data_IF_282107519393
#
_entry.id   IF_282107519393
#
_cell.length_a   1.000
_cell.length_b   1.000
_cell.length_c   1.000
_cell.angle_alpha   90.00
_cell.angle_beta   90.00
_cell.angle_gamma   90.00
#
_symmetry.space_group_name_H-M   'P 1'
#
loop_
_entity.id
_entity.type
_entity.pdbx_description
1 polymer ?
#
# COMPACT_ATOMS: atom_id res chain seq x y z
N UNK A 1 -25.22 -21.87 8.23
CA UNK A 1 -24.30 -23.11 8.17
C UNK A 1 -23.78 -22.95 6.92
N UNK A 2 -23.95 -22.66 5.46
CA UNK A 2 -23.01 -22.59 4.44
C UNK A 2 -22.89 -21.26 3.85
N UNK A 3 -23.29 -20.50 4.65
CA UNK A 3 -22.79 -18.92 4.25
C UNK A 3 -21.27 -18.45 4.88
N UNK A 4 -21.46 -19.29 5.88
CA UNK A 4 -20.32 -19.21 6.97
C UNK A 4 -18.67 -19.32 6.05
N UNK A 5 -18.62 -20.15 5.48
CA UNK A 5 -17.21 -20.77 4.61
C UNK A 5 -17.13 -19.56 3.65
N UNK A 6 -18.35 -19.03 3.21
CA UNK A 6 -18.16 -18.31 1.75
C UNK A 6 -17.82 -16.92 2.33
N UNK A 7 -17.76 -16.72 3.54
CA UNK A 7 -17.70 -15.10 3.99
C UNK A 7 -15.98 -15.18 4.37
N UNK A 8 -15.61 -16.33 4.86
CA UNK A 8 -14.43 -16.83 5.45
C UNK A 8 -13.38 -16.77 4.17
N UNK A 9 -13.82 -17.41 3.10
CA UNK A 9 -13.14 -17.53 1.84
C UNK A 9 -12.85 -16.30 0.77
N UNK A 10 -13.51 -15.18 1.39
CA UNK A 10 -13.67 -13.71 0.44
C UNK A 10 -12.71 -13.02 1.47
N UNK A 11 -13.01 -12.87 2.96
CA UNK A 11 -12.34 -11.86 4.13
C UNK A 11 -11.14 -12.31 4.29
N UNK A 12 -10.54 -13.41 4.15
CA UNK A 12 -8.94 -14.02 4.13
C UNK A 12 -8.48 -13.39 3.48
N UNK A 13 -8.07 -13.46 2.12
CA UNK A 13 -7.60 -12.87 0.95
C UNK A 13 -7.76 -11.48 0.93
N UNK A 14 -9.05 -10.58 1.45
CA UNK A 14 -8.84 -9.16 2.22
C UNK A 14 -7.96 -9.04 3.02
N UNK A 15 -7.81 -9.60 3.61
CA UNK A 15 -7.40 -9.08 4.68
C UNK A 15 -5.88 -9.48 4.93
N UNK A 16 -5.33 -10.53 4.18
CA UNK A 16 -3.62 -11.11 3.59
C UNK A 16 -3.44 -9.82 3.09
N UNK A 17 -4.58 -9.26 1.78
CA UNK A 17 -3.92 -8.26 1.10
C UNK A 17 -4.07 -7.08 1.60
N UNK A 18 -4.76 -6.48 2.64
CA UNK A 18 -4.78 -5.38 3.73
C UNK A 18 -3.86 -5.47 4.37
N UNK A 19 -3.83 -6.23 5.11
CA UNK A 19 -2.10 -6.02 5.81
C UNK A 19 -0.93 -5.97 4.99
N UNK A 20 -0.79 -6.91 4.04
CA UNK A 20 0.47 -6.53 3.09
C UNK A 20 0.04 -4.79 2.38
N UNK A 21 -1.09 -4.31 1.90
CA UNK A 21 -0.84 -3.07 1.32
C UNK A 21 -0.71 -1.89 2.40
N UNK A 22 -1.07 -2.45 4.07
CA UNK A 22 -1.39 -1.40 4.81
C UNK A 22 0.52 -1.08 5.37
N UNK A 23 1.18 -2.47 5.39
CA UNK A 23 2.70 -2.11 5.64
C UNK A 23 3.81 -1.66 4.80
N UNK A 24 2.65 -2.28 3.29
CA UNK A 24 3.55 -1.67 1.86
C UNK A 24 3.47 0.01 1.92
N UNK A 25 1.92 0.54 2.26
CA UNK A 25 1.66 2.02 2.72
C UNK A 25 2.77 2.87 3.74
N UNK A 26 2.64 2.00 4.43
CA UNK A 26 3.82 2.79 5.72
C UNK A 26 5.23 2.87 5.75
N UNK A 27 6.07 1.55 4.44
CA UNK A 27 7.03 1.44 3.90
C UNK A 27 7.06 2.81 2.58
N UNK A 28 6.36 3.10 1.77
CA UNK A 28 6.76 4.25 0.93
C UNK A 28 6.10 5.21 1.81
N UNK A 29 5.63 5.89 2.74
CA UNK A 29 5.60 7.07 3.36
C UNK A 29 7.04 7.16 4.22
N UNK A 30 7.63 6.18 5.15
CA UNK A 30 8.71 6.38 5.53
C UNK A 30 9.82 6.79 5.10
N UNK A 31 10.21 5.91 3.65
CA UNK A 31 11.35 6.10 2.45
C UNK A 31 10.84 7.55 1.47
N UNK A 32 9.61 8.30 1.28
CA UNK A 32 9.60 9.48 0.94
C UNK A 32 10.23 10.30 2.16
N UNK A 33 10.21 9.88 3.43
CA UNK A 33 10.48 10.83 4.93
C UNK A 33 12.25 10.83 4.48
N UNK A 34 12.54 9.49 4.50
CA UNK A 34 14.27 8.84 4.16
C UNK A 34 14.40 9.73 3.37
N UNK A 35 13.97 9.95 1.99
CA UNK A 35 14.38 10.37 0.34
C UNK A 35 15.01 11.95 0.82
N UNK A 36 13.84 12.27 1.40
CA UNK A 36 14.30 14.21 2.31
C UNK A 36 15.05 14.31 3.09
N UNK A 37 15.91 13.18 4.48
CA UNK A 37 16.59 13.28 4.93
C UNK A 37 18.00 13.14 4.21
N UNK A 38 17.79 12.11 3.13
CA UNK A 38 19.24 11.85 2.32
C UNK A 38 19.46 13.13 1.42
N UNK A 39 18.77 13.70 0.93
CA UNK A 39 18.58 15.03 0.05
C UNK A 39 19.02 16.35 0.72
N UNK A 40 18.98 16.60 2.52
CA UNK A 40 19.04 17.85 3.24
C UNK A 40 20.68 17.32 3.39
N UNK A 41 20.72 15.76 3.83
CA UNK A 41 21.91 15.63 3.99
C UNK A 41 23.15 15.58 3.03
N UNK A 42 22.89 15.40 1.98
CA UNK A 42 24.44 15.52 0.21
C UNK A 42 23.84 16.88 0.13
N UNK A 43 22.89 17.38 -0.22
CA UNK A 43 22.45 18.36 -0.89
C UNK A 43 22.97 19.35 -0.08
N UNK A 44 22.41 19.88 1.48
CA UNK A 44 22.96 20.94 2.21
C UNK A 44 24.10 20.74 3.37
N UNK A 45 24.85 19.74 2.94
CA UNK A 45 25.83 19.40 3.37
C UNK A 45 25.90 19.04 4.84
N UNK A 46 24.69 19.23 5.97
CA UNK A 46 24.07 19.01 7.23
C UNK A 46 24.09 17.57 7.04
N UNK A 47 24.98 16.63 8.09
CA UNK A 47 24.75 15.55 7.22
C UNK A 47 23.71 15.24 8.80
N UNK A 48 22.51 14.82 8.48
CA UNK A 48 21.26 14.15 9.57
C UNK A 48 21.20 12.92 10.29
N UNK A 49 22.37 12.23 9.11
CA UNK A 49 22.65 10.89 9.87
C UNK A 49 23.46 10.33 11.19
N UNK A 50 23.99 11.57 11.83
CA UNK A 50 24.56 11.80 13.27
C UNK A 50 23.40 11.76 14.10
N UNK A 51 21.76 11.70 13.23
CA UNK A 51 21.09 11.55 14.40
C UNK A 51 19.97 10.39 14.29
N UNK A 52 19.99 9.87 16.03
CA UNK A 52 19.28 8.75 15.82
C UNK A 52 18.09 8.32 15.20
N UNK A 53 17.41 8.91 14.72
CA UNK A 53 16.05 9.14 14.05
C UNK A 53 16.06 9.01 13.22
N UNK A 54 16.92 9.35 12.24
CA UNK A 54 17.25 8.72 10.62
C UNK A 54 17.54 7.25 10.80
N UNK A 55 18.33 6.94 11.23
CA UNK A 55 18.73 5.14 11.59
C UNK A 55 17.38 4.61 12.00
N UNK A 56 16.40 4.95 12.64
CA UNK A 56 15.28 4.15 13.31
C UNK A 56 14.21 4.21 11.96
N UNK A 57 14.68 5.21 11.38
CA UNK A 57 13.48 5.55 9.86
C UNK A 57 14.10 4.56 8.71
N UNK A 58 15.10 4.09 9.16
CA UNK A 58 15.88 3.69 8.20
C UNK A 58 15.45 2.10 8.30
N UNK A 59 15.58 1.64 9.50
CA UNK A 59 15.68 0.29 10.03
C UNK A 59 14.33 -0.24 9.76
N UNK A 60 13.44 0.57 10.43
CA UNK A 60 11.74 0.61 10.11
C UNK A 60 11.44 0.81 9.16
N UNK A 61 11.60 1.26 7.69
CA UNK A 61 11.69 0.99 6.57
C UNK A 61 12.06 -0.41 5.72
N UNK A 62 13.60 -0.91 6.22
CA UNK A 62 13.66 -2.49 5.58
C UNK A 62 12.90 -2.94 6.27
N UNK A 63 12.30 -3.03 7.88
CA UNK A 63 11.37 -4.04 8.79
C UNK A 63 10.46 -3.89 7.73
N UNK A 64 9.61 -3.06 7.54
CA UNK A 64 8.13 -2.93 6.99
C UNK A 64 7.96 -3.31 5.25
N UNK A 65 9.46 -2.96 4.90
CA UNK A 65 9.81 -3.66 3.23
C UNK A 65 9.83 -5.11 3.30
N UNK A 66 10.60 -6.04 4.15
CA UNK A 66 9.72 -7.72 4.15
C UNK A 66 9.18 -7.67 4.85
N UNK A 67 8.37 -7.23 5.99
CA UNK A 67 6.85 -7.98 6.18
C UNK A 67 6.25 -7.67 5.16
N UNK A 68 5.79 -6.66 4.48
CA UNK A 68 5.23 -6.63 3.50
C UNK A 68 5.08 -7.62 1.96
N UNK A 69 6.38 -7.60 1.96
CA UNK A 69 6.90 -9.20 0.54
C UNK A 69 6.43 -10.23 1.17
N UNK A 70 6.81 -10.87 2.98
CA UNK A 70 6.46 -12.33 3.59
C UNK A 70 4.73 -11.87 3.41
N UNK A 71 3.74 -10.76 3.55
CA UNK A 71 2.13 -10.90 3.72
C UNK A 71 1.83 -11.02 2.29
N UNK A 72 2.36 -10.48 1.11
CA UNK A 72 2.36 -10.91 -0.36
C UNK A 72 2.19 -12.18 -0.27
N UNK A 73 3.76 -13.32 -0.04
CA UNK A 73 4.22 -14.42 -0.86
C UNK A 73 3.13 -14.83 0.05
N UNK A 74 2.97 -14.94 1.13
CA UNK A 74 1.49 -15.24 2.46
C UNK A 74 0.16 -15.79 1.57
N UNK A 75 -0.17 -14.64 1.24
CA UNK A 75 -1.50 -14.41 0.37
C UNK A 75 -1.36 -15.39 -0.99
N UNK A 76 -0.02 -15.13 -1.79
CA UNK A 76 -0.33 -15.90 -2.95
C UNK A 76 -0.12 -17.38 -2.66
N UNK A 77 0.99 -17.63 -1.48
CA UNK A 77 0.94 -19.84 -1.55
C UNK A 77 -0.86 -20.08 -0.89
N UNK A 78 -1.66 -18.90 -0.61
CA UNK A 78 -3.11 -19.44 -0.26
C UNK A 78 -4.49 -19.26 -1.02
N UNK A 79 -4.23 -18.10 -1.96
CA UNK A 79 -5.27 -17.52 -3.78
C UNK A 79 -4.03 -17.06 -4.26
N UNK A 80 -5.08 -17.59 -5.23
CA UNK A 80 -4.72 -16.89 -6.95
C UNK A 80 -4.34 -15.85 -7.01
N UNK A 81 -3.32 -15.65 -7.70
CA UNK A 81 -2.09 -14.59 -8.10
C UNK A 81 -3.23 -13.27 -8.73
N UNK A 82 -4.10 -13.75 -9.16
CA UNK A 82 -5.28 -12.81 -10.39
C UNK A 82 -5.97 -12.04 -9.31
N UNK A 83 -6.36 -12.74 -8.20
CA UNK A 83 -7.11 -12.10 -6.96
C UNK A 83 -6.42 -11.10 -5.58
N UNK A 84 -5.13 -11.98 -5.34
CA UNK A 84 -4.49 -11.18 -4.70
C UNK A 84 -3.81 -10.32 -4.59
N UNK A 85 -2.84 -9.97 -5.65
CA UNK A 85 -2.10 -8.65 -6.44
C UNK A 85 -2.91 -7.38 -6.66
N UNK A 86 -4.16 -7.45 -7.19
CA UNK A 86 -4.68 -6.55 -7.79
C UNK A 86 -5.73 -6.16 -6.18
N UNK A 87 -5.89 -6.80 -5.26
CA UNK A 87 -6.48 -6.57 -3.86
C UNK A 87 -5.85 -5.77 -3.07
N UNK A 88 -4.49 -6.29 -3.14
CA UNK A 88 -3.16 -5.63 -2.71
C UNK A 88 -3.56 -4.30 -2.85
N UNK A 89 -2.91 -4.19 -4.13
CA UNK A 89 -3.01 -2.96 -4.55
C UNK A 89 -4.17 -1.56 -4.58
N UNK A 90 -4.79 -2.18 -4.78
CA UNK A 90 -5.89 -1.66 -4.08
C UNK A 90 -5.80 -1.22 -2.56
N UNK A 91 -5.97 -2.03 -1.78
CA UNK A 91 -6.04 -1.32 -0.48
C UNK A 91 -4.56 -0.69 -0.43
N UNK A 92 -3.34 -0.54 -1.25
CA UNK A 92 -1.85 -0.04 -0.89
C UNK A 92 -2.42 1.15 -0.78
N UNK A 93 -3.24 1.59 -2.55
CA UNK A 93 -3.13 2.93 -2.82
C UNK A 93 -4.03 3.76 -2.41
N UNK A 94 -4.80 2.70 -1.82
CA UNK A 94 -5.99 3.67 -0.94
C UNK A 94 -5.49 4.22 0.50
N UNK A 95 -4.60 3.54 1.14
CA UNK A 95 -3.91 3.86 2.48
C UNK A 95 -2.62 4.61 2.42
N UNK A 96 -2.21 4.12 0.92
CA UNK A 96 -0.84 5.58 0.61
C UNK A 96 -1.71 6.68 0.51
N UNK A 97 -2.38 6.92 -0.09
CA UNK A 97 -2.92 8.53 -0.05
C UNK A 97 -3.51 8.81 0.67
N UNK A 98 -4.28 8.03 1.58
CA UNK A 98 -4.61 8.49 3.12
C UNK A 98 -3.58 9.26 3.66
N UNK A 99 -2.70 7.71 4.02
CA UNK A 99 -1.60 8.34 4.88
C UNK A 99 -0.55 9.18 4.52
N UNK A 100 -0.01 9.48 3.29
CA UNK A 100 0.60 10.54 2.47
C UNK A 100 -0.31 11.80 2.72
N UNK A 101 -1.61 12.10 2.12
CA UNK A 101 -2.19 13.01 2.21
C UNK A 101 -2.55 13.97 4.07
N UNK A 102 -2.46 12.52 4.69
CA UNK A 102 -2.77 13.21 6.34
C UNK A 102 -0.86 13.85 6.70
N UNK A 103 0.24 12.93 6.42
CA UNK A 103 1.20 12.74 6.87
C UNK A 103 2.35 14.11 6.57
N UNK A 104 1.96 14.08 4.89
CA UNK A 104 2.74 15.42 4.29
C UNK A 104 1.80 16.71 4.63
N UNK A 105 0.56 16.84 4.30
CA UNK A 105 -0.38 17.61 5.07
C UNK A 105 -0.77 17.97 2.85
N UNK A 106 -0.55 17.05 2.61
CA UNK A 106 -0.90 17.39 0.96
C UNK A 106 -2.13 17.75 0.54
N UNK A 107 -3.31 17.21 0.99
CA UNK A 107 -4.83 17.88 1.23
C UNK A 107 -5.05 19.03 1.30
N UNK A 108 -4.44 19.84 2.51
CA UNK A 108 -4.35 21.65 2.30
C UNK A 108 -4.05 22.05 0.97
N UNK A 109 -3.13 20.90 0.12
CA UNK A 109 -2.67 22.03 -0.90
C UNK A 109 -3.22 21.22 -2.29
N UNK A 110 -4.15 19.98 -1.94
CA UNK A 110 -4.78 19.63 -3.05
C UNK A 110 -6.13 20.60 -4.46
N UNK A 111 -5.37 21.16 -5.07
CA UNK A 111 -6.14 21.79 -6.52
C UNK A 111 -7.27 20.49 -6.93
N UNK A 112 -8.16 20.96 -7.43
CA UNK A 112 -9.78 20.33 -7.39
C UNK A 112 -9.51 19.15 -8.29
N UNK A 113 -8.83 19.42 -9.57
CA UNK A 113 -8.14 18.46 -10.66
C UNK A 113 -7.30 16.76 -9.52
N UNK A 114 -6.68 17.22 -8.97
CA UNK A 114 -5.92 16.26 -8.33
C UNK A 114 -7.03 15.63 -7.77
N UNK A 115 -7.93 15.86 -6.91
CA UNK A 115 -8.66 15.57 -6.00
C UNK A 115 -9.35 14.46 -6.99
N UNK A 116 -9.82 14.97 -8.22
CA UNK A 116 -11.01 13.84 -9.24
C UNK A 116 -9.79 13.24 -10.02
N UNK A 117 -8.71 13.54 -10.60
CA UNK A 117 -7.54 12.62 -11.04
C UNK A 117 -7.63 11.14 -9.78
N UNK A 118 -7.39 11.58 -8.43
CA UNK A 118 -7.39 10.50 -7.70
C UNK A 118 -8.75 9.44 -7.09
N UNK A 119 -10.09 10.50 -7.33
CA UNK A 119 -10.96 9.47 -7.53
C UNK A 119 -11.18 8.66 -8.80
N UNK A 120 -10.89 9.33 -9.90
CA UNK A 120 -10.76 8.94 -11.04
C UNK A 120 -9.72 7.36 -10.74
N UNK A 121 -8.44 7.25 -10.39
CA UNK A 121 -8.00 6.27 -9.94
C UNK A 121 -8.19 5.13 -8.99
N UNK A 122 -8.86 5.72 -8.02
CA UNK A 122 -9.46 4.54 -7.06
C UNK A 122 -10.93 3.70 -7.95
N UNK A 123 -11.89 4.45 -8.53
CA UNK A 123 -12.90 3.97 -9.86
C UNK A 123 -12.26 3.04 -11.20
N UNK A 124 -11.26 3.39 -11.55
CA UNK A 124 -9.96 2.65 -12.18
C UNK A 124 -10.35 1.16 -11.96
N UNK A 125 -8.84 1.35 -10.56
CA UNK A 125 -8.52 0.56 -9.80
C UNK A 125 -9.52 -0.46 -9.47
N UNK A 126 -10.64 -0.08 -9.18
CA UNK A 126 -11.84 -0.75 -8.40
C UNK A 126 -12.61 -1.32 -9.38
N UNK A 127 -13.13 -1.16 -11.00
CA UNK A 127 -13.58 -1.38 -12.01
C UNK A 127 -12.59 -2.56 -12.67
N UNK A 128 -11.17 -2.21 -12.64
CA UNK A 128 -9.83 -3.44 -13.01
C UNK A 128 -10.27 -4.31 -12.19
N UNK A 129 -10.66 -4.40 -10.76
CA UNK A 129 -10.24 -5.82 -10.18
C UNK A 129 -11.60 -6.48 -10.11
N UNK A 130 -13.20 -5.60 -10.60
CA UNK A 130 -14.17 -6.10 -10.75
C UNK A 130 -14.02 -6.81 -12.25
N UNK A 131 -13.24 -6.70 -13.01
CA UNK A 131 -13.60 -6.71 -14.60
C UNK A 131 -12.57 -8.35 -14.20
N UNK A 132 -11.53 -8.46 -13.42
CA UNK A 132 -10.36 -9.47 -13.58
C UNK A 132 -11.27 -10.65 -12.75
N UNK A 133 -12.00 -10.25 -11.82
CA UNK A 133 -12.63 -10.90 -10.64
C UNK A 133 -13.82 -11.80 -11.79
N UNK A 134 -14.40 -11.03 -12.39
CA UNK A 134 -15.70 -11.46 -13.38
C UNK A 134 -15.14 -12.49 -14.33
N UNK A 135 -13.76 -12.71 -14.98
CA UNK A 135 -13.34 -12.86 -16.04
C UNK A 135 -12.99 -14.43 -15.13
N UNK A 136 -12.07 -14.61 -13.99
CA UNK A 136 -12.08 -15.90 -13.46
C UNK A 136 -13.29 -16.51 -13.06
N UNK A 137 -14.44 -15.85 -12.51
CA UNK A 137 -15.62 -17.21 -12.21
C UNK A 137 -15.92 -17.75 -14.18
N UNK A 138 -15.24 -16.85 -14.68
CA UNK A 138 -15.91 -17.53 -16.25
C UNK A 138 -15.59 -18.55 -16.90
N UNK A 139 -14.29 -19.15 -15.99
CA UNK A 139 -13.13 -19.91 -16.73
C UNK A 139 -13.16 -20.88 -15.72
N UNK A 140 -14.25 -21.32 -14.71
CA UNK A 140 -14.12 -21.98 -13.89
C UNK A 140 -15.79 -22.52 -13.79
#
# INVERSE_FOLDING_TARGET
FKKEGVAIKYLLPLAYAGLGGFMSSLTTLFAKSLINLLSESIVEKHNQFNNIVSWIILIVTVITAVSQVYWINMGLRKYDALLQVPVFYCCYNILDIIGGGIYYDEFAHYTPLKYAMFILGVVLIIVGVGSLAKRIKRLG
#
